data_IF_239730003498
#
_entry.id   IF_239730003498
#
_cell.length_a   1.000
_cell.length_b   1.000
_cell.length_c   1.000
_cell.angle_alpha   90.00
_cell.angle_beta   90.00
_cell.angle_gamma   90.00
#
_symmetry.space_group_name_H-M   'P 1'
#
loop_
_entity.id
_entity.type
_entity.pdbx_description
1 polymer ?
#
# COMPACT_ATOMS: atom_id res chain seq x y z
N UNK A 1 11.85 -16.33 -5.65
CA UNK A 1 10.56 -14.89 -5.04
C UNK A 1 9.93 -15.53 -4.46
N UNK A 2 9.03 -14.52 -3.59
CA UNK A 2 8.30 -15.21 -2.43
C UNK A 2 7.63 -14.01 -1.36
N UNK A 3 6.51 -13.95 -0.57
CA UNK A 3 6.10 -13.04 -0.14
C UNK A 3 6.91 -12.21 0.81
N UNK A 4 7.25 -11.07 0.60
CA UNK A 4 7.94 -10.39 1.40
C UNK A 4 7.73 -9.69 2.72
N UNK A 5 5.95 -9.41 2.48
CA UNK A 5 5.32 -8.87 3.46
C UNK A 5 3.97 -8.64 3.26
N UNK A 6 3.63 -7.82 4.32
CA UNK A 6 1.90 -8.16 4.07
C UNK A 6 1.95 -6.61 5.27
N UNK A 7 1.28 -5.44 4.59
CA UNK A 7 0.62 -4.28 5.67
C UNK A 7 -0.59 -3.56 5.32
N UNK A 8 -0.87 -3.55 6.82
CA UNK A 8 -2.31 -2.98 6.38
C UNK A 8 -2.27 -1.77 7.46
N UNK A 9 -2.99 -0.64 6.36
CA UNK A 9 -2.85 0.70 6.59
C UNK A 9 -4.19 1.18 6.77
N UNK A 10 -4.89 1.83 8.11
CA UNK A 10 -5.67 2.93 8.36
C UNK A 10 -5.55 4.20 7.26
N UNK A 11 -6.52 4.39 6.77
CA UNK A 11 -6.40 5.96 5.94
C UNK A 11 -5.86 6.89 6.37
N UNK A 12 -5.66 7.00 8.11
CA UNK A 12 -5.65 8.03 8.91
C UNK A 12 -4.00 7.96 9.34
N UNK A 13 -3.35 6.74 8.78
CA UNK A 13 -2.49 6.41 9.76
C UNK A 13 -2.38 5.89 10.95
N UNK A 14 -4.14 5.90 11.90
CA UNK A 14 -4.03 5.42 13.08
C UNK A 14 -3.39 4.20 13.72
N UNK A 15 -3.69 3.66 12.62
CA UNK A 15 -3.32 1.66 12.61
C UNK A 15 -2.23 1.59 11.59
N UNK A 16 -1.22 0.72 11.60
CA UNK A 16 -0.40 0.36 10.59
C UNK A 16 -0.12 -0.90 11.62
N UNK A 17 -0.62 -1.93 10.80
CA UNK A 17 -0.11 -3.41 10.70
C UNK A 17 1.13 -4.20 9.89
N UNK A 18 2.08 -4.83 10.38
CA UNK A 18 2.91 -5.36 9.62
C UNK A 18 3.20 -6.84 9.90
N UNK A 19 3.68 -7.44 8.57
CA UNK A 19 3.86 -8.98 8.85
C UNK A 19 4.84 -9.13 7.70
N UNK A 20 6.00 -10.32 8.28
CA UNK A 20 6.88 -10.66 7.34
C UNK A 20 7.91 -9.69 7.68
N UNK A 21 8.94 -10.31 7.15
CA UNK A 21 10.31 -9.94 7.33
C UNK A 21 11.57 -9.60 6.10
N UNK A 22 10.83 -9.41 4.94
CA UNK A 22 11.24 -10.01 3.69
C UNK A 22 11.32 -8.33 3.24
N UNK A 23 10.26 -7.91 3.77
CA UNK A 23 10.32 -5.99 3.31
C UNK A 23 10.34 -5.60 4.32
N UNK A 24 11.05 -4.68 4.92
CA UNK A 24 10.95 -3.81 6.06
C UNK A 24 10.40 -2.61 5.42
N UNK A 25 8.88 -2.31 6.22
CA UNK A 25 8.34 -1.46 5.95
C UNK A 25 9.16 -0.30 7.11
N UNK A 26 9.65 1.09 7.06
CA UNK A 26 10.12 1.36 7.61
C UNK A 26 9.13 3.01 8.25
N UNK A 27 8.34 3.78 6.90
CA UNK A 27 7.67 4.54 7.41
C UNK A 27 6.47 4.58 6.52
N UNK A 28 5.55 4.91 6.74
CA UNK A 28 4.42 5.22 5.62
C UNK A 28 3.78 6.77 5.92
N UNK A 29 3.79 7.53 4.95
CA UNK A 29 3.37 8.78 4.72
C UNK A 29 2.05 8.51 3.89
N UNK A 30 0.85 9.60 4.48
CA UNK A 30 -0.11 10.60 3.16
C UNK A 30 0.52 11.53 3.15
N UNK A 31 0.78 11.66 1.52
CA UNK A 31 1.50 12.59 0.76
C UNK A 31 0.57 13.38 0.52
N UNK A 32 -0.56 13.39 0.45
CA UNK A 32 -1.98 13.94 -0.11
C UNK A 32 -3.21 12.69 -0.05
N UNK A 33 -4.23 13.52 -0.53
CA UNK A 33 -5.28 12.89 -0.38
C UNK A 33 -5.67 11.73 -1.11
N UNK A 34 -5.71 10.38 -0.53
CA UNK A 34 -5.62 8.83 -1.36
C UNK A 34 -4.27 8.32 -1.99
N UNK A 35 -3.26 9.09 -1.26
CA UNK A 35 -2.29 8.91 -1.85
C UNK A 35 -1.03 8.60 -0.60
N UNK A 36 -0.27 7.64 -0.48
CA UNK A 36 0.67 6.92 0.19
C UNK A 36 1.83 6.53 -0.58
N UNK A 37 3.10 6.86 0.69
CA UNK A 37 4.50 6.78 0.18
C UNK A 37 4.56 5.43 1.45
N UNK A 38 5.01 4.27 0.67
CA UNK A 38 5.27 3.62 2.02
C UNK A 38 6.91 2.97 1.60
N UNK A 39 7.94 3.67 2.54
CA UNK A 39 9.35 3.48 2.92
C UNK A 39 9.89 2.01 3.35
N UNK A 40 10.75 1.88 2.33
CA UNK A 40 11.16 0.16 2.95
C UNK A 40 13.34 0.42 2.43
N UNK A 41 14.33 -0.41 2.58
CA UNK A 41 15.49 -0.44 2.29
C UNK A 41 15.82 -1.55 1.35
N UNK A 42 14.66 -2.06 0.33
CA UNK A 42 14.76 -3.55 -0.23
C UNK A 42 16.03 -3.05 -1.70
N UNK A 43 16.44 -2.50 -1.74
CA UNK A 43 17.75 -1.59 -2.88
C UNK A 43 17.22 -1.88 -4.65
N UNK A 44 16.24 -2.61 -4.68
CA UNK A 44 15.95 -2.42 -5.88
C UNK A 44 14.21 -2.35 -6.19
N UNK A 45 13.87 -2.78 -7.36
CA UNK A 45 12.44 -3.12 -7.97
C UNK A 45 11.47 -4.43 -8.19
N UNK A 46 12.62 -5.19 -8.37
CA UNK A 46 12.27 -7.00 -8.16
C UNK A 46 11.35 -7.30 -7.42
N UNK A 47 9.68 -6.65 -7.48
CA UNK A 47 9.13 -7.14 -6.40
C UNK A 47 7.51 -6.19 -7.07
N UNK A 48 6.90 -6.86 -6.87
CA UNK A 48 5.45 -6.55 -7.19
C UNK A 48 4.61 -6.14 -5.33
N UNK A 49 3.18 -5.45 -5.58
CA UNK A 49 2.71 -4.88 -4.86
C UNK A 49 1.31 -5.11 -5.16
N UNK A 50 0.48 -6.15 -4.43
CA UNK A 50 -0.84 -6.51 -4.57
C UNK A 50 -1.56 -5.26 -3.56
N UNK A 51 -2.37 -4.36 -4.09
CA UNK A 51 -3.45 -3.96 -3.10
C UNK A 51 -4.99 -3.95 -3.22
N UNK A 52 -4.99 -4.29 -1.63
CA UNK A 52 -6.26 -4.68 -1.57
C UNK A 52 -7.09 -3.02 -0.76
N UNK A 53 -8.20 -2.21 -1.17
CA UNK A 53 -8.97 -1.65 -0.48
C UNK A 53 -10.19 -2.33 0.42
N UNK A 54 -10.20 -1.54 1.52
CA UNK A 54 -11.14 -2.12 2.29
C UNK A 54 -12.74 -1.13 1.93
N UNK A 55 -13.46 -1.95 1.48
CA UNK A 55 -14.69 -0.97 0.80
C UNK A 55 -15.38 -0.25 2.08
N UNK A 56 -15.61 0.87 1.62
CA UNK A 56 -16.43 1.87 2.70
C UNK A 56 -17.58 1.70 2.50
N UNK A 57 -18.25 1.60 3.54
CA UNK A 57 -20.21 0.93 3.59
C UNK A 57 -20.59 2.79 3.90
N UNK A 58 -20.15 3.93 3.56
CA UNK A 58 -20.81 4.98 3.99
C UNK A 58 -21.88 5.18 2.89
N UNK A 59 -21.71 5.13 2.03
CA UNK A 59 -22.90 4.82 0.71
C UNK A 59 -23.75 3.63 0.49
N UNK A 60 -23.26 3.11 1.30
CA UNK A 60 -23.68 1.39 1.27
C UNK A 60 -23.04 0.46 -0.08
N UNK A 61 -22.83 0.96 -1.01
CA UNK A 61 -22.32 -0.25 -2.57
C UNK A 61 -21.25 0.62 -3.35
N UNK A 62 -20.02 1.10 -2.39
CA UNK A 62 -19.05 1.62 -3.61
C UNK A 62 -18.01 0.44 -3.34
N UNK A 63 -18.04 1.08 -5.03
CA UNK A 63 -16.57 0.02 -5.38
C UNK A 63 -14.83 1.04 -4.81
N UNK A 64 -14.21 0.01 -4.20
CA UNK A 64 -12.96 0.92 -4.11
C UNK A 64 -12.05 0.72 -4.96
N UNK A 65 -10.79 0.97 -4.77
CA UNK A 65 -9.42 0.57 -6.00
C UNK A 65 -8.31 1.15 -5.20
N UNK A 66 -7.08 0.14 -5.25
CA UNK A 66 -6.19 0.36 -4.45
C UNK A 66 -5.26 -0.09 -5.66
N UNK A 67 -4.23 0.87 -6.40
CA UNK A 67 -3.20 0.96 -7.02
C UNK A 67 -1.95 1.05 -6.34
N UNK A 68 -0.45 0.23 -6.96
CA UNK A 68 0.78 0.71 -6.90
C UNK A 68 0.71 1.90 -8.04
N UNK A 69 1.36 2.62 -8.08
CA UNK A 69 1.35 3.82 -9.47
C UNK A 69 2.95 4.14 -9.05
N UNK A 70 3.88 3.30 -8.48
CA UNK A 70 5.20 3.78 -8.82
C UNK A 70 5.86 2.57 -7.45
N UNK A 71 7.04 2.09 -8.38
CA UNK A 71 7.51 1.28 -7.55
C UNK A 71 9.25 2.02 -7.88
N UNK A 72 10.04 1.97 -6.42
CA UNK A 72 11.62 2.74 -6.25
C UNK A 72 12.49 1.87 -5.12
N UNK A 73 13.82 1.85 -5.27
CA UNK A 73 14.35 0.78 -4.63
C UNK A 73 14.49 1.43 -3.18
N UNK A 74 13.64 2.10 -2.96
CA UNK A 74 13.60 2.55 -1.34
C UNK A 74 12.55 3.44 -0.79
N UNK A 75 11.10 3.30 -1.71
CA UNK A 75 9.63 3.30 -1.39
C UNK A 75 8.69 2.78 -2.52
N UNK A 76 7.42 2.49 -2.31
CA UNK A 76 6.85 2.26 -3.27
C UNK A 76 5.22 3.64 -3.24
N UNK A 77 4.95 3.79 -4.03
CA UNK A 77 3.67 4.85 -3.97
C UNK A 77 1.91 3.78 -3.67
N UNK A 78 0.86 4.43 -3.36
CA UNK A 78 0.35 3.44 -3.46
C UNK A 78 -0.85 4.64 -3.84
N UNK A 79 -1.98 5.07 -4.46
CA UNK A 79 -3.57 5.51 -5.04
C UNK A 79 -4.48 4.84 -4.36
N UNK A 80 -5.53 5.17 -3.37
CA UNK A 80 -7.03 4.63 -3.68
C UNK A 80 -8.01 5.92 -3.61
N UNK A 81 -8.79 4.99 -4.33
CA UNK A 81 -9.79 5.78 -5.13
C UNK A 81 -11.18 5.33 -4.96
N UNK A 82 -12.15 6.22 -5.05
CA UNK A 82 -13.43 5.68 -5.50
C UNK A 82 -13.94 5.19 -6.59
N UNK A 83 -15.42 5.03 -6.27
CA UNK A 83 -15.65 4.31 -7.45
C UNK A 83 -16.01 5.38 -8.74
N UNK A 84 -15.87 6.62 -8.73
CA UNK A 84 -15.66 7.27 -9.91
C UNK A 84 -14.17 7.90 -10.33
N UNK A 85 -13.52 7.01 -9.89
CA UNK A 85 -12.19 7.40 -9.59
C UNK A 85 -11.42 8.46 -9.03
N UNK A 86 -12.31 8.85 -8.14
CA UNK A 86 -11.49 10.30 -7.40
C UNK A 86 -10.89 9.73 -6.75
N UNK A 87 -9.91 10.46 -6.15
CA UNK A 87 -8.56 10.29 -5.05
C UNK A 87 -9.61 10.47 -3.72
N UNK A 88 -9.14 9.38 -2.33
CA UNK A 88 -9.98 8.90 -1.58
C UNK A 88 -9.28 8.57 -0.55
N UNK A 89 -9.51 8.83 1.05
CA UNK A 89 -8.75 8.40 2.01
C UNK A 89 -9.12 6.94 2.13
N UNK A 90 -8.69 5.74 2.19
CA UNK A 90 -9.46 4.31 2.25
C UNK A 90 -8.16 3.14 3.03
N UNK A 91 -8.90 2.70 4.00
CA UNK A 91 -8.29 2.11 4.26
C UNK A 91 -7.77 0.84 3.31
N UNK A 92 -6.42 0.32 3.49
CA UNK A 92 -5.87 -0.50 2.48
C UNK A 92 -5.20 -1.43 2.89
N UNK A 93 -4.81 -2.65 2.44
CA UNK A 93 -3.84 -4.04 2.52
C UNK A 93 -3.02 -3.98 1.42
N UNK A 94 -1.60 -4.29 1.66
CA UNK A 94 -0.62 -4.58 0.38
C UNK A 94 -0.01 -5.85 0.94
N UNK A 95 0.23 -6.59 0.07
CA UNK A 95 0.98 -7.85 -0.26
C UNK A 95 2.02 -7.62 -1.31
N UNK A 96 3.39 -7.65 -0.92
CA UNK A 96 4.36 -7.89 -1.34
C UNK A 96 5.19 -9.00 -2.13
N UNK A 97 5.22 -9.14 -3.24
CA UNK A 97 5.76 -10.40 -3.60
C UNK A 97 7.02 -10.25 -4.69
N UNK A 98 8.64 -10.87 -4.33
CA UNK A 98 9.77 -10.44 -4.77
C UNK A 98 10.88 -11.14 -4.47
N UNK A 99 11.61 -10.62 -4.14
CA UNK A 99 13.34 -10.92 -3.97
C UNK A 99 13.54 -10.97 -3.13
N UNK A 100 14.56 -10.72 -2.06
CA UNK A 100 15.02 -10.33 -0.91
C UNK A 100 15.71 -9.38 -1.22
N UNK A 101 16.25 -8.09 -0.24
CA UNK A 101 16.95 -7.34 -0.27
C UNK A 101 18.46 -7.91 -0.42
N UNK A 102 18.70 -7.08 -1.29
CA UNK A 102 20.20 -7.25 -1.85
C UNK A 102 21.39 -7.31 -0.40
#
# INVERSE_FOLDING_TARGET
PGVLGFVAVERDLNSVQRWGDGMIISRIQRTSTGQYTLYHSQGHTDYIVIVQTTPWAVDGDRWTIGIECGRYNDHFNIQTLDANKGLMNIDFRVVVIGRPAD
#
